data_IF_954096957066
#
_entry.id   IF_954096957066
#
_cell.length_a   1.000
_cell.length_b   1.000
_cell.length_c   1.000
_cell.angle_alpha   90.00
_cell.angle_beta   90.00
_cell.angle_gamma   90.00
#
_symmetry.space_group_name_H-M   'P 1'
#
loop_
_entity.id
_entity.type
_entity.pdbx_description
1 polymer ?
#
# COMPACT_ATOMS: atom_id res chain seq x y z
N UNK A 1 18.35 4.47 -3.33
CA UNK A 1 17.86 3.16 -4.22
C UNK A 1 17.08 2.58 -4.36
N UNK A 2 16.10 2.96 -3.38
CA UNK A 2 14.71 2.57 -3.68
C UNK A 2 13.46 2.70 -4.69
N UNK A 3 13.42 3.86 -4.93
CA UNK A 3 12.63 4.50 -6.06
C UNK A 3 12.38 3.96 -7.26
N UNK A 4 13.67 3.25 -7.99
CA UNK A 4 13.92 3.26 -9.02
C UNK A 4 13.26 1.36 -9.01
N UNK A 5 13.58 0.57 -7.83
CA UNK A 5 13.25 -0.74 -7.26
C UNK A 5 11.51 -0.75 -7.37
N UNK A 6 10.93 -0.08 -7.28
CA UNK A 6 9.67 0.65 -7.19
C UNK A 6 9.08 0.68 -8.55
N UNK A 7 9.84 1.75 -9.59
CA UNK A 7 9.15 1.81 -10.17
C UNK A 7 9.78 0.72 -11.50
N UNK A 8 10.66 -0.14 -11.03
CA UNK A 8 10.69 -1.43 -11.69
C UNK A 8 9.73 -2.45 -12.09
N UNK A 9 9.23 -2.36 -10.32
CA UNK A 9 8.28 -3.33 -9.90
C UNK A 9 7.05 -3.31 -10.29
N UNK A 10 6.27 -1.85 -11.03
CA UNK A 10 5.29 -1.34 -10.99
C UNK A 10 5.26 -1.20 -12.61
N UNK A 11 6.06 -0.82 -13.34
CA UNK A 11 6.20 0.05 -14.75
C UNK A 11 6.30 -1.28 -15.44
N UNK A 12 7.24 -2.49 -14.89
CA UNK A 12 7.62 -3.74 -16.11
C UNK A 12 6.62 -5.00 -15.97
N UNK A 13 5.53 -4.85 -14.92
CA UNK A 13 4.62 -5.91 -15.07
C UNK A 13 3.38 -4.88 -16.16
N UNK A 14 3.39 -3.45 -15.84
CA UNK A 14 2.42 -2.60 -16.93
C UNK A 14 3.02 -2.58 -18.82
N UNK A 15 3.95 -2.83 -18.80
CA UNK A 15 4.88 -2.96 -20.14
C UNK A 15 4.63 -4.32 -21.03
N UNK A 16 4.89 -5.26 -19.95
CA UNK A 16 4.76 -6.47 -20.17
C UNK A 16 3.11 -6.93 -20.49
N UNK A 17 2.51 -6.69 -19.68
CA UNK A 17 1.03 -6.98 -19.84
C UNK A 17 0.18 -6.60 -21.27
N UNK A 18 0.78 -5.37 -22.12
CA UNK A 18 0.36 -4.75 -23.17
C UNK A 18 1.23 -6.40 -24.57
N UNK A 19 2.45 -6.10 -24.51
CA UNK A 19 3.18 -7.43 -25.26
C UNK A 19 2.28 -8.57 -24.96
N UNK A 20 1.60 -8.93 -24.02
CA UNK A 20 1.23 -10.48 -23.39
C UNK A 20 0.13 -10.31 -23.97
N UNK A 21 -0.56 -9.42 -24.24
CA UNK A 21 -2.46 -9.26 -24.85
C UNK A 21 -2.36 -9.70 -26.16
N UNK A 22 -1.52 -8.97 -26.52
CA UNK A 22 -0.84 -9.01 -28.25
C UNK A 22 -0.63 -10.78 -28.77
N UNK A 23 0.03 -11.39 -28.17
CA UNK A 23 0.69 -12.82 -27.81
C UNK A 23 -0.07 -14.31 -27.41
N UNK A 24 -0.71 -13.50 -26.64
CA UNK A 24 -2.23 -14.77 -26.57
C UNK A 24 -1.23 -16.31 -25.75
N UNK A 25 -0.53 -16.31 -25.44
CA UNK A 25 -0.35 -18.07 -25.34
C UNK A 25 0.50 -17.15 -24.19
N UNK A 26 1.01 -16.32 -24.55
CA UNK A 26 1.98 -15.65 -23.42
C UNK A 26 1.07 -14.64 -22.21
N UNK A 27 0.10 -14.64 -22.38
CA UNK A 27 -0.77 -14.36 -21.11
C UNK A 27 -0.50 -15.44 -19.95
N UNK A 28 -1.22 -16.36 -20.42
CA UNK A 28 -0.95 -17.68 -18.98
C UNK A 28 0.27 -17.27 -18.29
N UNK A 29 1.76 -17.46 -19.19
CA UNK A 29 2.93 -17.57 -18.45
C UNK A 29 3.19 -16.31 -17.54
N UNK A 30 2.86 -14.92 -18.55
CA UNK A 30 2.81 -13.76 -17.58
C UNK A 30 2.22 -13.60 -16.39
N UNK A 31 0.34 -13.88 -16.01
CA UNK A 31 -0.02 -14.02 -15.28
C UNK A 31 0.71 -15.15 -14.54
N UNK A 32 0.93 -15.84 -14.49
CA UNK A 32 1.98 -17.15 -13.71
C UNK A 32 2.89 -16.37 -13.15
N UNK A 33 3.83 -15.77 -13.65
CA UNK A 33 5.00 -15.33 -13.48
C UNK A 33 4.55 -13.98 -12.46
N UNK A 34 3.12 -13.14 -12.27
CA UNK A 34 3.71 -11.66 -11.77
C UNK A 34 2.73 -12.03 -10.88
N UNK A 35 1.74 -13.27 -10.69
CA UNK A 35 1.11 -13.63 -9.17
C UNK A 35 1.85 -13.42 -8.44
N UNK A 36 3.06 -14.48 -8.47
CA UNK A 36 3.92 -14.52 -6.91
C UNK A 36 4.37 -13.00 -6.73
N UNK A 37 4.37 -11.98 -7.74
CA UNK A 37 5.70 -11.02 -7.27
C UNK A 37 4.62 -9.89 -6.54
N UNK A 38 3.43 -9.95 -7.05
CA UNK A 38 1.68 -9.44 -6.64
C UNK A 38 1.74 -10.12 -4.80
N UNK A 39 2.25 -10.88 -4.83
CA UNK A 39 1.54 -11.52 -3.44
C UNK A 39 2.98 -11.06 -2.70
N UNK A 40 3.97 -11.80 -3.16
CA UNK A 40 5.56 -11.54 -2.30
C UNK A 40 5.91 -10.21 -1.96
N UNK A 41 5.69 -9.54 -3.00
CA UNK A 41 6.26 -7.61 -2.70
C UNK A 41 4.48 -6.98 -2.43
N UNK A 42 4.02 -6.95 -3.16
CA UNK A 42 2.48 -5.78 -2.89
C UNK A 42 1.73 -5.98 -1.49
N UNK A 43 1.45 -7.78 -1.30
CA UNK A 43 0.88 -7.97 0.09
C UNK A 43 1.74 -7.43 1.16
N UNK A 44 2.61 -7.59 1.54
CA UNK A 44 3.63 -6.97 2.63
C UNK A 44 3.80 -5.61 2.30
N UNK A 45 3.46 -4.74 1.32
CA UNK A 45 3.75 -3.07 1.34
C UNK A 45 2.62 -2.66 1.84
N UNK A 46 1.36 -3.68 1.84
CA UNK A 46 0.16 -3.27 1.98
C UNK A 46 0.05 -3.52 3.26
N UNK A 47 0.06 -5.14 3.98
CA UNK A 47 0.48 -5.14 5.25
C UNK A 47 0.96 -4.14 6.38
N UNK A 48 1.98 -3.55 5.90
CA UNK A 48 2.86 -2.84 6.55
C UNK A 48 2.52 -1.21 6.73
N UNK A 49 1.67 -0.89 5.48
CA UNK A 49 1.30 0.47 5.76
C UNK A 49 -0.19 0.74 6.29
N UNK A 50 -0.65 -0.73 6.80
CA UNK A 50 -1.74 -0.57 7.19
C UNK A 50 -1.44 -0.81 9.14
N UNK A 51 -0.42 -1.46 9.02
CA UNK A 51 0.31 -1.38 10.61
C UNK A 51 0.95 -0.05 11.52
N UNK A 52 0.99 0.48 10.27
CA UNK A 52 1.75 2.01 10.37
C UNK A 52 0.86 3.06 10.88
N UNK A 53 -0.51 2.99 10.05
CA UNK A 53 -1.58 3.59 10.21
C UNK A 53 -2.04 3.45 11.31
N UNK A 54 -2.14 2.10 11.56
CA UNK A 54 -2.57 1.62 12.89
C UNK A 54 -1.78 2.17 14.16
N UNK A 55 -1.05 2.06 14.18
CA UNK A 55 0.28 2.37 15.33
C UNK A 55 0.27 3.90 15.50
N UNK A 56 -0.01 4.38 14.48
CA UNK A 56 -0.14 5.76 14.50
C UNK A 56 -0.96 6.27 15.19
N UNK A 57 -2.22 5.77 14.56
CA UNK A 57 -4.18 6.19 15.19
C UNK A 57 -3.93 5.97 16.97
N UNK A 58 -3.04 4.57 17.54
CA UNK A 58 -2.52 4.33 18.57
C UNK A 58 -1.58 4.79 19.33
N UNK A 59 -0.22 5.73 18.93
CA UNK A 59 0.09 6.59 19.48
C UNK A 59 -0.84 8.00 19.97
N UNK A 60 -1.32 8.04 19.12
CA UNK A 60 -2.31 9.79 19.01
C UNK A 60 -3.58 9.58 20.50
N UNK A 61 -4.17 8.14 20.08
CA UNK A 61 -5.02 7.79 21.57
C UNK A 61 -4.38 7.55 22.88
N UNK A 62 -3.22 7.05 22.78
CA UNK A 62 -2.33 6.97 24.42
C UNK A 62 -2.49 8.47 24.70
N UNK A 63 -1.52 9.14 23.63
CA UNK A 63 -1.59 10.55 24.11
C UNK A 63 -3.02 11.15 24.35
N UNK A 64 -3.80 11.13 23.85
CA UNK A 64 -5.03 11.94 24.23
C UNK A 64 -5.10 11.25 25.84
N UNK A 65 -5.47 9.84 26.04
CA UNK A 65 -5.99 8.96 26.95
C UNK A 65 -4.92 9.32 28.41
N UNK A 66 -3.98 10.73 28.44
CA UNK A 66 -2.72 10.30 29.57
C UNK A 66 -3.55 11.21 30.35
N UNK A 67 -2.83 11.08 31.67
CA UNK A 67 -2.96 12.14 33.14
C UNK A 67 -2.67 13.42 32.94
N UNK A 68 -3.72 14.21 31.83
CA UNK A 68 -3.41 15.26 31.67
C UNK A 68 -3.27 16.20 32.77
N UNK A 69 -3.89 16.32 34.01
CA UNK A 69 -4.02 16.67 35.17
C UNK A 69 -2.61 16.87 36.09
N UNK A 70 -1.95 15.68 36.07
CA UNK A 70 -1.22 15.56 36.87
C UNK A 70 0.52 15.94 36.49
N UNK A 71 0.55 16.25 34.95
CA UNK A 71 1.24 16.77 33.94
C UNK A 71 1.87 18.14 34.00
N UNK A 72 3.59 18.26 33.80
CA UNK A 72 3.84 19.54 33.93
C UNK A 72 3.68 19.83 32.30
N UNK A 73 3.75 21.52 32.29
CA UNK A 73 3.36 21.89 31.15
C UNK A 73 3.76 21.09 30.36
N UNK A 74 4.87 21.14 30.35
CA UNK A 74 6.19 20.93 29.01
C UNK A 74 5.75 19.45 28.46
N UNK A 75 5.60 18.89 29.59
CA UNK A 75 4.77 17.40 28.77
C UNK A 75 3.65 17.38 28.25
N UNK A 76 2.28 18.46 28.88
CA UNK A 76 1.08 19.02 28.12
C UNK A 76 1.61 19.04 26.81
N UNK A 77 2.74 19.86 26.43
CA UNK A 77 2.95 20.49 25.57
C UNK A 77 3.48 19.00 24.17
N UNK A 78 4.01 18.80 25.03
CA UNK A 78 5.26 17.26 23.96
C UNK A 78 4.15 16.32 23.26
N UNK A 79 2.79 15.88 24.60
CA UNK A 79 1.81 15.22 24.17
C UNK A 79 0.48 16.22 23.15
N UNK A 80 0.48 17.33 22.64
CA UNK A 80 -0.03 18.30 21.95
C UNK A 80 0.80 17.60 20.09
N UNK A 81 1.69 18.60 20.66
CA UNK A 81 2.75 17.79 19.38
C UNK A 81 2.71 16.64 18.82
N UNK A 82 2.69 15.41 19.77
CA UNK A 82 2.69 14.27 18.90
C UNK A 82 1.15 14.05 18.72
N UNK A 83 0.13 14.64 19.24
CA UNK A 83 -1.38 14.30 18.65
C UNK A 83 -1.42 14.67 17.44
N UNK A 84 -0.94 16.69 17.36
CA UNK A 84 -0.94 17.20 16.18
C UNK A 84 0.32 16.65 14.82
N UNK A 85 1.08 15.58 15.47
CA UNK A 85 1.99 15.28 14.30
C UNK A 85 1.54 13.76 14.02
N UNK A 86 0.73 12.95 14.88
CA UNK A 86 -0.20 12.01 14.57
C UNK A 86 -1.59 12.16 13.91
N UNK A 87 -1.66 13.61 13.23
CA UNK A 87 -2.81 13.95 12.55
C UNK A 87 -2.40 14.50 11.38
N UNK A 88 -1.30 14.89 10.94
CA UNK A 88 -0.96 15.31 9.93
C UNK A 88 -0.69 13.97 8.56
N UNK A 89 0.37 13.82 7.79
CA UNK A 89 0.44 12.65 7.15
C UNK A 89 1.44 11.98 7.12
N UNK A 90 1.85 11.70 8.70
CA UNK A 90 3.23 10.98 9.01
C UNK A 90 2.92 9.45 8.92
N UNK A 91 3.87 8.88 9.00
CA UNK A 91 3.61 7.51 8.82
C UNK A 91 2.58 6.35 7.96
N UNK A 92 2.14 7.48 6.82
CA UNK A 92 1.64 6.53 5.60
C UNK A 92 2.38 6.04 4.40
N UNK A 93 2.51 5.28 4.29
CA UNK A 93 3.06 4.82 3.11
C UNK A 93 1.73 5.11 2.12
N UNK A 94 3.13 5.73 1.07
CA UNK A 94 2.21 6.30 -0.10
C UNK A 94 2.59 5.74 -1.65
N UNK A 95 2.01 5.25 -2.60
CA UNK A 95 2.32 5.34 -3.69
C UNK A 95 2.43 6.56 -4.39
N UNK A 96 2.98 7.01 -5.10
CA UNK A 96 2.88 8.53 -6.07
C UNK A 96 1.83 7.65 -7.24
N UNK A 97 0.90 8.63 -7.30
CA UNK A 97 -0.38 8.13 -8.41
C UNK A 97 -1.32 7.19 -7.36
N UNK A 98 -0.78 6.08 -6.65
CA UNK A 98 -1.75 5.30 -6.07
C UNK A 98 -2.63 5.82 -4.81
N UNK A 99 -2.17 6.54 -4.02
CA UNK A 99 -2.35 7.18 -3.17
C UNK A 99 -2.21 6.63 -1.68
N UNK A 100 -2.98 6.07 -0.86
CA UNK A 100 -2.49 5.86 0.51
C UNK A 100 -2.34 3.73 0.15
N UNK A 101 -1.19 3.31 0.87
CA UNK A 101 -1.19 1.69 0.52
C UNK A 101 -2.16 1.38 2.47
N UNK A 102 -2.65 1.46 1.65
CA UNK A 102 -4.44 0.84 2.86
C UNK A 102 -4.67 -0.23 2.30
N UNK A 103 -5.25 -1.15 3.21
CA UNK A 103 -5.65 -2.72 3.24
C UNK A 103 -6.98 -2.41 2.48
N UNK A 104 -7.25 -1.31 2.40
CA UNK A 104 -8.35 -1.13 1.34
C UNK A 104 -8.23 -0.66 0.07
N UNK A 105 -7.25 0.35 -0.23
CA UNK A 105 -6.10 0.11 -1.77
C UNK A 105 -5.99 -1.04 -1.98
N UNK A 106 -5.51 -2.12 -1.13
CA UNK A 106 -4.54 -2.93 -1.47
C UNK A 106 -5.93 -4.21 -2.23
N UNK A 107 -7.10 -3.89 -1.46
CA UNK A 107 -7.64 -5.04 -2.16
C UNK A 107 -8.37 -4.57 -3.44
N UNK A 108 -8.43 -3.43 -3.70
CA UNK A 108 -8.91 -2.32 -4.58
C UNK A 108 -8.33 -3.27 -5.59
N UNK A 109 -6.83 -2.61 -5.52
CA UNK A 109 -6.20 -3.08 -6.66
C UNK A 109 -5.77 -4.80 -7.15
N UNK A 110 -6.05 -5.61 -5.95
CA UNK A 110 -6.21 -7.43 -5.88
C UNK A 110 -7.50 -7.59 -6.96
N UNK A 111 -8.32 -6.85 -6.76
CA UNK A 111 -9.89 -7.16 -7.43
C UNK A 111 -9.86 -6.50 -8.92
N UNK A 112 -9.09 -5.85 -8.96
CA UNK A 112 -8.89 -4.97 -9.94
C UNK A 112 -7.91 -5.63 -10.85
N UNK A 113 -7.32 -6.42 -10.70
CA UNK A 113 -5.75 -7.11 -11.10
C UNK A 113 -6.82 -8.20 -11.67
N UNK A 114 -7.47 -9.16 -10.43
CA UNK A 114 -8.48 -10.16 -10.93
C UNK A 114 -9.56 -10.15 -12.04
N UNK A 115 -10.57 -9.16 -12.11
CA UNK A 115 -10.90 -8.59 -12.81
C UNK A 115 -10.38 -8.32 -14.47
N UNK A 116 -8.82 -8.07 -14.32
CA UNK A 116 -8.45 -7.72 -15.60
C UNK A 116 -7.98 -9.34 -15.94
N UNK A 117 -7.34 -10.29 -15.32
CA UNK A 117 -7.18 -11.39 -15.94
C UNK A 117 -8.29 -12.43 -16.10
N UNK A 118 -9.53 -11.99 -15.56
CA UNK A 118 -10.93 -13.09 -16.44
C UNK A 118 -11.32 -12.53 -17.40
N UNK A 119 -10.85 -11.23 -17.52
CA UNK A 119 -11.34 -10.78 -19.09
C UNK A 119 -10.13 -11.06 -19.94
N UNK A 120 -9.10 -10.84 -19.34
CA UNK A 120 -8.24 -11.57 -20.60
C UNK A 120 -8.77 -13.01 -20.80
N UNK A 121 -8.79 -13.94 -19.60
CA UNK A 121 -8.94 -15.26 -20.04
C UNK A 121 -10.20 -14.99 -21.04
N UNK A 122 -11.15 -14.57 -20.74
CA UNK A 122 -12.48 -15.04 -21.54
C UNK A 122 -12.39 -14.31 -23.19
N UNK A 123 -11.23 -13.16 -23.35
CA UNK A 123 -10.83 -13.01 -25.09
C UNK A 123 -10.17 -14.09 -25.25
N UNK A 124 -9.21 -14.65 -24.69
CA UNK A 124 -8.64 -15.65 -25.28
C UNK A 124 -8.95 -17.08 -25.47
N UNK A 125 -9.70 -17.26 -24.75
CA UNK A 125 -10.97 -19.06 -24.58
C UNK A 125 -11.88 -18.80 -25.89
#
# INVERSE_FOLDING_TARGET
MMPHLLVVTIVLPLLSTVEVVASGMRAELFSVGTAPLVFTLFMPLCLTGDTLMAARRGVSWRAYSGPWLEERPRQRLLRLGLMQATMGRGAMVRGRGIGNLDRRACYRALKSWFSFLQVLINLLG
#
